data_IF_920113632167
#
_entry.id   IF_920113632167
#
_cell.length_a   1.000
_cell.length_b   1.000
_cell.length_c   1.000
_cell.angle_alpha   90.00
_cell.angle_beta   90.00
_cell.angle_gamma   90.00
#
_symmetry.space_group_name_H-M   'P 1'
#
loop_
_entity.id
_entity.type
_entity.pdbx_description
1 polymer ?
#
# COMPACT_ATOMS: atom_id res chain seq x y z
N UNK A 1 5.36 4.70 -23.32
CA UNK A 1 5.32 3.43 -23.45
C UNK A 1 3.61 3.49 -23.89
N UNK A 2 3.55 2.64 -25.09
CA UNK A 2 1.93 3.15 -25.20
C UNK A 2 1.20 1.88 -24.75
N UNK A 3 0.34 2.51 -23.95
CA UNK A 3 -0.99 1.68 -22.75
C UNK A 3 -2.06 0.45 -23.91
N UNK A 4 -1.86 0.17 -24.81
CA UNK A 4 -2.40 -0.18 -25.76
C UNK A 4 -1.58 -1.23 -26.11
N UNK A 5 -0.26 -1.19 -25.69
CA UNK A 5 0.67 -2.36 -26.27
C UNK A 5 0.16 -3.57 -25.49
N UNK A 6 0.19 -4.65 -25.97
CA UNK A 6 -0.37 -6.25 -25.48
C UNK A 6 0.90 -6.65 -25.25
N UNK A 7 0.90 -7.53 -23.85
CA UNK A 7 1.91 -8.41 -23.24
C UNK A 7 1.91 -9.52 -24.13
N UNK A 8 2.38 -10.62 -23.35
CA UNK A 8 2.53 -12.18 -24.29
C UNK A 8 1.16 -12.67 -24.11
N UNK A 9 0.08 -12.77 -22.96
CA UNK A 9 -0.81 -12.93 -22.54
C UNK A 9 -2.02 -12.88 -23.31
N UNK A 10 -1.73 -11.12 -24.09
CA UNK A 10 -3.26 -11.04 -24.64
C UNK A 10 -3.46 -9.99 -24.01
N UNK A 11 -3.13 -9.51 -22.85
CA UNK A 11 -3.24 -8.24 -21.90
C UNK A 11 -2.68 -7.32 -22.24
N UNK A 12 -3.44 -5.32 -22.57
CA UNK A 12 -2.41 -4.29 -22.27
C UNK A 12 -1.83 -3.86 -20.96
N UNK A 13 -0.80 -3.10 -21.19
CA UNK A 13 -0.29 -2.42 -19.84
C UNK A 13 -1.32 -2.00 -18.84
N UNK A 14 -2.52 -1.15 -19.61
CA UNK A 14 -3.12 -0.58 -18.53
C UNK A 14 -4.17 -1.78 -18.09
N UNK A 15 -4.45 -3.04 -18.77
CA UNK A 15 -5.53 -4.03 -18.15
C UNK A 15 -4.56 -4.58 -16.86
N UNK A 16 -3.19 -4.33 -16.81
CA UNK A 16 -2.22 -5.59 -16.06
C UNK A 16 -2.37 -4.51 -14.87
N UNK A 17 -1.98 -3.16 -15.08
CA UNK A 17 -2.21 -2.48 -13.79
C UNK A 17 -3.37 -2.04 -13.44
N UNK A 18 -4.41 -1.94 -13.81
CA UNK A 18 -5.25 -1.98 -12.69
C UNK A 18 -5.84 -3.65 -12.35
N UNK A 19 -5.28 -4.77 -12.67
CA UNK A 19 -5.70 -5.73 -12.26
C UNK A 19 -4.78 -5.92 -10.82
N UNK A 20 -3.24 -4.99 -10.33
CA UNK A 20 -2.68 -5.17 -9.46
C UNK A 20 -3.03 -4.10 -8.45
N UNK A 21 -3.60 -2.73 -9.07
CA UNK A 21 -4.02 -2.22 -8.46
C UNK A 21 -5.30 -3.00 -7.13
N UNK A 22 -6.37 -3.44 -7.70
CA UNK A 22 -7.73 -4.38 -7.19
C UNK A 22 -6.68 -4.97 -6.74
N UNK A 23 -6.24 -5.89 -6.96
CA UNK A 23 -4.65 -7.00 -6.24
C UNK A 23 -4.31 -6.28 -5.01
N UNK A 24 -3.61 -5.13 -4.91
CA UNK A 24 -3.18 -4.38 -4.15
C UNK A 24 -3.89 -4.12 -2.80
N UNK A 25 -5.43 -3.42 -3.23
CA UNK A 25 -6.32 -3.20 -2.52
C UNK A 25 -6.93 -3.93 -1.58
N UNK A 26 -7.15 -5.63 -2.26
CA UNK A 26 -7.27 -6.34 -1.53
C UNK A 26 -6.80 -6.79 -0.22
N UNK A 27 -4.89 -6.78 -0.98
CA UNK A 27 -4.25 -7.43 0.27
C UNK A 27 -4.16 -6.21 1.28
N UNK A 28 -4.64 -5.14 1.31
CA UNK A 28 -4.70 -4.39 2.55
C UNK A 28 -6.02 -4.22 3.02
N UNK A 29 -7.03 -4.25 2.76
CA UNK A 29 -8.22 -4.96 3.28
C UNK A 29 -8.08 -6.12 4.03
N UNK A 30 -7.66 -7.32 3.70
CA UNK A 30 -7.19 -8.40 4.15
C UNK A 30 -6.43 -8.09 5.26
N UNK A 31 -5.35 -7.65 5.55
CA UNK A 31 -4.69 -7.22 6.19
C UNK A 31 -5.32 -6.77 7.65
N UNK A 32 -6.15 -5.63 7.21
CA UNK A 32 -6.89 -4.74 8.31
C UNK A 32 -7.90 -5.62 8.84
N UNK A 33 -8.54 -6.48 7.88
CA UNK A 33 -9.67 -7.13 8.94
C UNK A 33 -8.77 -8.03 10.02
N UNK A 34 -7.78 -8.32 9.62
CA UNK A 34 -6.80 -8.79 10.52
C UNK A 34 -6.06 -7.98 12.01
N UNK A 35 -6.14 -7.11 12.01
CA UNK A 35 -6.21 -5.77 12.50
C UNK A 35 -4.32 -5.65 12.06
N UNK A 36 -4.11 -5.99 10.94
CA UNK A 36 -2.39 -6.02 10.58
C UNK A 36 -2.37 -4.30 9.70
N UNK A 37 -1.03 -3.74 10.45
CA UNK A 37 -1.12 -2.58 9.34
C UNK A 37 0.30 -2.96 8.48
N UNK A 38 -0.23 -2.53 6.90
CA UNK A 38 0.94 -2.65 5.86
C UNK A 38 1.54 -1.68 5.51
N UNK A 39 2.98 -2.34 5.59
CA UNK A 39 4.18 -1.42 5.20
C UNK A 39 3.97 -0.89 3.80
N UNK A 40 4.86 -0.20 2.94
CA UNK A 40 4.65 0.34 1.74
C UNK A 40 5.47 1.61 1.57
N UNK A 41 6.20 1.76 0.19
CA UNK A 41 7.50 2.35 0.10
C UNK A 41 6.31 3.80 -0.42
N UNK A 42 6.60 4.94 -0.43
CA UNK A 42 6.00 6.42 -1.25
C UNK A 42 7.09 6.17 -2.33
N UNK A 43 6.63 7.62 -3.17
CA UNK A 43 7.53 8.04 -4.16
C UNK A 43 8.75 8.55 -3.88
N UNK A 44 9.12 9.23 -2.77
CA UNK A 44 9.92 9.54 -2.34
C UNK A 44 11.04 8.47 -1.59
N UNK A 45 10.63 7.11 -1.77
CA UNK A 45 10.61 5.80 -1.04
C UNK A 45 11.24 6.19 0.32
N UNK A 46 10.18 6.63 1.10
CA UNK A 46 10.21 6.41 2.53
C UNK A 46 9.16 5.64 2.90
N UNK A 47 9.51 5.06 3.69
CA UNK A 47 8.78 3.67 4.52
C UNK A 47 7.70 4.14 5.75
N UNK A 48 5.88 3.59 5.62
CA UNK A 48 5.44 4.03 5.56
C UNK A 48 4.93 2.41 6.36
N UNK A 49 3.70 2.84 7.46
CA UNK A 49 2.78 1.96 7.81
C UNK A 49 1.31 2.46 7.56
N UNK A 50 0.50 1.60 6.83
CA UNK A 50 -0.63 1.83 6.39
C UNK A 50 -1.76 1.40 7.45
N UNK A 51 -2.33 1.89 8.80
CA UNK A 51 -2.84 1.09 9.77
C UNK A 51 -4.64 0.38 9.62
N UNK A 52 -5.36 0.07 10.06
CA UNK A 52 -6.46 -0.42 9.72
C UNK A 52 -7.28 0.21 9.90
N UNK A 53 -7.36 1.26 11.12
CA UNK A 53 -7.90 2.32 11.47
C UNK A 53 -7.97 4.31 10.47
N UNK A 54 -6.97 3.44 8.97
CA UNK A 54 -6.85 4.49 8.05
C UNK A 54 -5.94 5.87 8.38
N UNK A 55 -5.35 5.36 9.87
CA UNK A 55 -4.01 6.17 9.79
C UNK A 55 -2.95 5.50 8.86
N UNK A 56 -2.07 6.55 8.92
CA UNK A 56 -0.63 6.59 8.63
C UNK A 56 0.41 6.85 9.14
N UNK A 57 1.42 6.03 9.34
CA UNK A 57 2.82 6.08 10.36
C UNK A 57 3.57 5.91 9.74
N UNK A 58 4.86 6.69 9.81
CA UNK A 58 6.31 6.95 9.26
C UNK A 58 7.03 5.61 10.31
N UNK A 59 7.70 4.52 9.08
CA UNK A 59 8.32 3.70 9.24
C UNK A 59 9.88 3.66 9.15
N UNK A 60 10.78 2.71 9.84
CA UNK A 60 11.90 2.33 9.67
C UNK A 60 12.74 0.93 9.94
N UNK A 61 13.23 0.29 8.92
CA UNK A 61 13.14 -1.07 8.97
C UNK A 61 15.08 -0.92 8.81
N UNK A 62 14.96 -2.30 10.03
CA UNK A 62 16.16 -2.47 10.36
C UNK A 62 16.84 -3.28 9.74
N UNK A 63 17.54 -3.64 8.74
CA UNK A 63 17.82 -4.96 7.64
C UNK A 63 18.51 -5.94 8.89
N UNK A 64 19.40 -5.85 9.41
CA UNK A 64 20.00 -6.55 10.73
C UNK A 64 18.91 -7.05 11.66
N UNK A 65 18.27 -6.59 12.15
CA UNK A 65 17.49 -7.04 12.86
C UNK A 65 15.76 -7.93 12.42
N UNK A 66 15.92 -6.77 11.13
CA UNK A 66 14.76 -7.71 10.89
C UNK A 66 13.38 -6.69 11.35
N UNK A 67 13.27 -5.58 11.73
CA UNK A 67 12.25 -5.04 12.95
C UNK A 67 11.82 -4.04 12.26
N UNK A 68 10.88 -3.89 12.32
CA UNK A 68 10.03 -2.27 11.71
C UNK A 68 9.47 -2.02 13.23
N UNK A 69 10.07 -0.56 12.88
CA UNK A 69 9.93 0.36 14.16
C UNK A 69 8.74 1.87 13.30
N UNK A 70 8.43 2.22 14.51
CA UNK A 70 7.16 3.28 14.14
C UNK A 70 7.75 4.68 14.48
N UNK A 71 8.42 5.77 13.94
CA UNK A 71 9.16 6.97 14.19
C UNK A 71 8.15 8.11 14.40
N UNK A 72 7.41 8.38 13.75
CA UNK A 72 5.92 9.27 14.18
C UNK A 72 4.91 9.24 13.47
N UNK A 73 3.46 9.54 13.63
CA UNK A 73 2.35 9.80 13.33
C UNK A 73 2.40 10.37 11.60
N UNK A 74 2.29 10.39 10.48
CA UNK A 74 2.29 10.73 9.52
C UNK A 74 0.85 11.69 9.42
N UNK A 75 -0.49 10.86 9.17
CA UNK A 75 -1.81 10.61 9.10
C UNK A 75 -2.58 10.56 10.59
N UNK A 76 -3.18 11.07 10.43
CA UNK A 76 -4.33 11.03 11.84
C UNK A 76 -5.62 9.55 11.31
N UNK A 77 -6.04 9.03 11.64
CA UNK A 77 -7.10 8.01 11.67
C UNK A 77 -7.87 9.04 10.05
N UNK A 78 -8.65 7.70 9.50
CA UNK A 78 -9.53 8.43 8.59
C UNK A 78 -8.43 9.14 7.21
N UNK A 79 -7.31 9.78 7.42
CA UNK A 79 -6.83 10.53 6.77
C UNK A 79 -5.26 10.08 6.13
N UNK A 80 -5.30 8.67 6.10
CA UNK A 80 -3.93 7.95 5.29
C UNK A 80 -3.99 8.11 3.92
N UNK A 81 -3.37 7.87 3.06
CA UNK A 81 -3.06 7.53 2.03
C UNK A 81 -4.07 6.59 1.55
N UNK A 82 -4.30 5.19 2.19
CA UNK A 82 -4.97 4.54 1.73
C UNK A 82 -6.52 4.59 2.31
N UNK A 83 -7.21 5.40 3.31
CA UNK A 83 -7.86 5.65 4.22
C UNK A 83 -9.15 5.37 3.60
N UNK A 84 -9.38 5.53 1.78
CA UNK A 84 -10.32 5.75 0.98
C UNK A 84 -11.00 4.70 1.23
N UNK A 85 -9.99 3.42 1.58
CA UNK A 85 -10.32 1.98 0.90
C UNK A 85 -11.66 1.61 2.01
N UNK A 86 -11.97 2.36 3.23
CA UNK A 86 -12.31 2.02 4.40
C UNK A 86 -14.32 2.50 4.10
N UNK A 87 -14.16 3.76 3.20
CA UNK A 87 -15.24 4.40 2.85
C UNK A 87 -15.87 3.76 1.33
N UNK A 88 -15.09 2.98 1.12
CA UNK A 88 -16.28 2.08 0.34
C UNK A 88 -16.91 1.22 0.39
#
# INVERSE_FOLDING_TARGET
MNPNFKLSNGKTIAQVENEMKLGIEKLYLDAWTKGVSVPYWDENRVLHLANPDGSDDLADFDAETKKLSVISRCAEPGKGRFAYLLRR
#
